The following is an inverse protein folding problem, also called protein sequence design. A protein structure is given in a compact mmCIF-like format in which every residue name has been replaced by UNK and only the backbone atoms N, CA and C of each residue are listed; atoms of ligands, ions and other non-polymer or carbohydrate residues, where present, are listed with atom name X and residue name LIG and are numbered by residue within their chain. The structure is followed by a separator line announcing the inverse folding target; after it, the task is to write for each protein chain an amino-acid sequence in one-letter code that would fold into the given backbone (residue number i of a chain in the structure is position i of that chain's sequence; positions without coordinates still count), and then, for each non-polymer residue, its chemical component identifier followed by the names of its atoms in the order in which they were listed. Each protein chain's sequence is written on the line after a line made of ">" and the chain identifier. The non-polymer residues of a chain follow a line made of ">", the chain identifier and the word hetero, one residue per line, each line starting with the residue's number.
data_IF_832717261415
#
_entry.id   IF_832717261415
#
_cell.length_a   1.000
_cell.length_b   1.000
_cell.length_c   1.000
_cell.angle_alpha   90.00
_cell.angle_beta   90.00
_cell.angle_gamma   90.00
#
_symmetry.space_group_name_H-M   'P 1'
#
loop_
_entity.id
_entity.type
_entity.pdbx_description
1 polymer ?
#
# COMPACT_ATOMS: atom_id res chain seq x y z
N UNK A 1 12.90 16.52 -15.17
CA UNK A 1 12.33 15.81 -16.20
C UNK A 1 12.33 14.69 -16.64
N UNK A 2 11.08 13.71 -16.12
CA UNK A 2 11.46 12.09 -16.32
C UNK A 2 10.76 11.45 -17.79
N UNK A 3 11.86 10.67 -18.22
CA UNK A 3 11.67 9.84 -19.48
C UNK A 3 11.41 8.76 -19.94
N UNK A 4 11.10 8.14 -20.32
CA UNK A 4 10.89 6.81 -20.55
C UNK A 4 11.26 6.51 -22.16
N UNK A 5 12.41 5.66 -22.29
CA UNK A 5 12.51 5.74 -24.15
C UNK A 5 12.86 6.99 -24.99
N UNK A 6 13.36 8.16 -23.97
CA UNK A 6 13.36 9.20 -24.73
C UNK A 6 11.73 10.32 -25.14
N UNK A 7 10.60 9.20 -24.35
CA UNK A 7 9.71 10.11 -24.19
C UNK A 7 9.46 10.75 -23.06
N UNK A 8 8.51 11.82 -22.38
CA UNK A 8 8.72 12.64 -21.76
C UNK A 8 7.31 12.18 -21.16
N UNK A 9 8.01 11.91 -19.51
CA UNK A 9 6.90 11.07 -18.79
C UNK A 9 6.14 11.53 -17.37
N UNK A 10 5.32 11.25 -17.04
CA UNK A 10 5.19 11.81 -15.03
C UNK A 10 6.15 10.47 -14.55
N UNK A 11 6.09 11.46 -13.40
CA UNK A 11 6.69 10.33 -11.98
C UNK A 11 6.15 9.40 -12.12
N UNK A 12 4.85 9.32 -12.09
CA UNK A 12 3.78 8.31 -12.01
C UNK A 12 4.04 7.23 -12.97
N UNK A 13 4.19 7.26 -14.52
CA UNK A 13 4.29 6.41 -15.59
C UNK A 13 5.40 5.43 -15.13
N UNK A 14 6.50 6.42 -14.14
CA UNK A 14 7.52 5.54 -14.15
C UNK A 14 7.50 4.53 -12.86
N UNK A 15 6.72 5.25 -11.91
CA UNK A 15 6.29 4.22 -10.64
C UNK A 15 5.33 3.12 -10.91
N UNK A 16 4.63 3.41 -11.78
CA UNK A 16 3.53 2.00 -11.84
C UNK A 16 4.29 1.24 -12.86
N UNK A 17 4.85 1.50 -14.35
CA UNK A 17 6.08 0.94 -14.93
C UNK A 17 6.93 -0.27 -13.64
N UNK A 18 7.76 0.37 -13.07
CA UNK A 18 8.79 0.12 -11.98
C UNK A 18 7.15 -1.28 -10.95
N UNK A 19 6.42 -0.53 -10.71
CA UNK A 19 5.31 -1.68 -9.81
C UNK A 19 5.08 -2.67 -11.22
N UNK A 20 4.77 -2.80 -11.78
CA UNK A 20 4.43 -4.05 -12.72
C UNK A 20 5.17 -4.63 -13.07
N UNK A 21 6.66 -4.77 -13.19
CA UNK A 21 7.93 -5.04 -13.03
C UNK A 21 8.35 -5.62 -11.99
N UNK A 22 7.16 -5.60 -11.00
CA UNK A 22 7.80 -6.46 -9.59
C UNK A 22 8.82 -5.26 -9.07
N UNK A 23 9.68 -4.41 -9.26
CA UNK A 23 10.85 -3.52 -9.03
C UNK A 23 10.06 -2.11 -8.30
N UNK A 24 8.72 -2.24 -7.87
CA UNK A 24 7.99 -0.98 -7.41
C UNK A 24 8.94 -0.35 -5.75
N UNK A 25 7.87 0.49 -5.26
CA UNK A 25 8.02 0.66 -4.10
C UNK A 25 8.34 -0.58 -2.95
N UNK A 26 8.42 -1.32 -3.40
CA UNK A 26 7.71 -2.51 -2.12
C UNK A 26 8.80 -3.58 -2.29
N UNK A 27 9.90 -3.95 -3.10
CA UNK A 27 10.79 -4.20 -3.45
C UNK A 27 12.19 -4.11 -2.81
N UNK A 28 12.68 -5.42 -1.94
CA UNK A 28 14.10 -4.81 -1.51
C UNK A 28 15.24 -5.06 -2.18
N UNK A 29 14.82 -4.56 -3.50
CA UNK A 29 16.56 -4.40 -4.36
C UNK A 29 17.62 -3.61 -4.67
N UNK A 30 16.79 -2.72 -3.55
CA UNK A 30 17.90 -1.66 -3.10
C UNK A 30 17.81 -1.84 -1.48
N UNK A 31 18.87 -2.64 -1.14
CA UNK A 31 19.35 -2.55 0.13
C UNK A 31 20.16 -1.21 0.80
N UNK A 32 19.28 -0.24 1.41
CA UNK A 32 20.69 1.02 2.02
C UNK A 32 21.55 0.13 3.11
N UNK A 33 22.40 1.20 3.02
CA UNK A 33 23.27 1.12 3.93
C UNK A 33 22.56 1.66 5.50
N UNK A 34 22.14 0.47 6.53
CA UNK A 34 21.53 0.95 7.78
C UNK A 34 20.05 0.22 7.92
N UNK A 35 19.62 -0.10 6.86
CA UNK A 35 18.21 -0.95 6.58
C UNK A 35 18.08 -2.40 7.47
N UNK A 36 19.41 -2.75 7.40
CA UNK A 36 19.69 -3.90 8.61
C UNK A 36 19.53 -3.66 9.98
N UNK A 37 20.45 -2.38 9.88
CA UNK A 37 20.27 -2.28 11.48
C UNK A 37 18.78 -1.94 12.06
N UNK A 38 18.14 -1.28 10.96
CA UNK A 38 16.43 -1.01 11.19
C UNK A 38 15.50 -1.99 11.89
N UNK A 39 15.65 -3.36 10.70
CA UNK A 39 15.53 -4.88 11.21
C UNK A 39 15.90 -5.35 12.46
N UNK A 40 16.83 -5.01 12.96
CA UNK A 40 17.59 -5.49 13.64
C UNK A 40 17.25 -4.82 15.19
N UNK A 41 16.65 -3.62 15.27
CA UNK A 41 16.43 -2.74 16.36
C UNK A 41 14.49 -2.45 16.17
N UNK A 42 13.93 -3.05 15.09
CA UNK A 42 12.44 -2.71 14.93
C UNK A 42 11.46 -3.47 15.53
N UNK A 43 10.76 -3.13 16.25
CA UNK A 43 9.91 -3.83 17.15
C UNK A 43 8.88 -5.36 16.34
N UNK A 44 8.62 -6.19 17.09
CA UNK A 44 8.24 -7.36 16.30
C UNK A 44 7.17 -7.23 15.17
N UNK A 45 6.31 -5.98 15.46
CA UNK A 45 4.87 -5.35 14.86
C UNK A 45 5.99 -4.88 13.26
N UNK A 46 6.47 -4.65 13.32
CA UNK A 46 7.66 -3.87 12.22
C UNK A 46 7.67 -4.73 11.24
N UNK A 47 8.79 -5.66 12.21
CA UNK A 47 9.55 -7.13 11.64
C UNK A 47 8.43 -8.20 11.04
N UNK A 48 6.78 -7.72 11.69
CA UNK A 48 6.27 -9.03 10.98
C UNK A 48 5.52 -7.92 9.52
N UNK A 49 5.47 -7.16 9.69
CA UNK A 49 5.52 -5.76 8.27
C UNK A 49 6.34 -6.54 7.32
N UNK A 50 7.45 -6.43 7.75
CA UNK A 50 8.93 -6.69 6.47
C UNK A 50 8.39 -8.17 6.12
N UNK A 51 8.30 -9.11 6.92
CA UNK A 51 7.57 -10.49 6.70
C UNK A 51 6.90 -10.56 5.93
N UNK A 52 5.48 -10.10 6.13
CA UNK A 52 3.97 -10.31 5.37
C UNK A 52 4.21 -9.41 4.40
N UNK A 53 5.01 -8.70 3.89
CA UNK A 53 5.68 -7.51 2.58
C UNK A 53 6.50 -8.58 1.49
N UNK A 54 7.29 -9.42 2.03
CA UNK A 54 7.89 -10.51 1.57
C UNK A 54 6.86 -11.21 1.11
N UNK A 55 6.46 -12.18 1.93
CA UNK A 55 5.04 -13.05 1.49
C UNK A 55 4.37 -12.45 0.51
N UNK A 56 4.00 -11.05 0.15
CA UNK A 56 3.22 -10.98 -0.67
C UNK A 56 1.67 -10.99 -0.20
N UNK A 57 1.23 -11.27 0.76
CA UNK A 57 0.13 -11.13 1.81
C UNK A 57 -0.27 -9.71 1.74
N UNK A 58 0.49 -8.74 2.01
CA UNK A 58 0.39 -7.17 2.25
C UNK A 58 -0.71 -6.57 1.35
N UNK A 59 -0.61 -7.02 -0.01
CA UNK A 59 -1.84 -6.76 -1.33
C UNK A 59 -3.19 -7.49 -0.74
N UNK A 60 -3.75 -8.45 -0.73
CA UNK A 60 -4.89 -9.03 0.00
C UNK A 60 -5.29 -8.46 1.73
N UNK A 61 -4.16 -7.92 2.02
CA UNK A 61 -4.60 -7.51 3.64
C UNK A 61 -4.67 -6.06 3.54
N UNK A 62 -4.37 -5.32 2.36
CA UNK A 62 -4.51 -3.76 2.13
C UNK A 62 -6.26 -3.98 1.04
N UNK A 63 -6.57 -4.92 0.27
CA UNK A 63 -7.84 -5.47 -0.22
C UNK A 63 -8.68 -5.32 0.96
N UNK A 64 -8.36 -6.42 1.75
CA UNK A 64 -9.06 -6.71 3.31
C UNK A 64 -9.68 -5.35 3.92
N UNK A 65 -8.61 -4.78 3.85
CA UNK A 65 -9.29 -2.85 4.86
C UNK A 65 -9.36 -1.84 4.16
N UNK A 66 -9.56 -2.29 2.82
CA UNK A 66 -10.58 -1.26 1.81
C UNK A 66 -12.05 -1.64 1.85
N UNK A 67 -11.89 -3.17 1.89
CA UNK A 67 -13.48 -3.41 1.76
C UNK A 67 -14.14 -3.36 3.17
N UNK A 68 -13.40 -3.55 4.22
CA UNK A 68 -13.94 -3.48 5.79
C UNK A 68 -14.49 -1.68 5.70
N UNK A 69 -13.33 -0.67 5.44
CA UNK A 69 -13.32 0.62 5.64
C UNK A 69 -14.68 0.81 4.73
N UNK A 70 -14.71 0.23 3.45
CA UNK A 70 -16.31 0.88 2.24
C UNK A 70 -17.67 0.81 3.32
N UNK A 71 -16.92 -1.28 3.74
CA UNK A 71 -18.86 -0.88 4.50
C UNK A 71 -19.24 -0.46 5.54
N UNK A 72 -17.87 -0.01 6.54
CA UNK A 72 -18.22 0.84 8.00
C UNK A 72 -18.59 2.22 7.14
N UNK A 73 -18.28 2.39 5.92
CA UNK A 73 -18.79 3.56 5.32
C UNK A 73 -20.14 3.25 4.98
N UNK A 74 -20.73 2.94 4.36
CA UNK A 74 -21.75 2.31 4.04
C UNK A 74 -22.88 2.21 4.80
N UNK A 75 -22.23 1.17 6.21
CA UNK A 75 -23.37 1.27 7.58
C UNK A 75 -23.46 2.16 8.53
N UNK A 76 -22.87 3.55 8.13
CA UNK A 76 -22.50 5.07 8.54
C UNK A 76 -23.60 5.94 7.70
N UNK A 77 -23.60 5.28 6.24
CA UNK A 77 -24.81 6.20 5.48
C UNK A 77 -26.19 5.49 5.65
N UNK A 78 -26.16 4.38 5.81
CA UNK A 78 -27.38 3.38 6.26
C UNK A 78 -28.23 3.97 7.04
N UNK A 79 -27.45 4.59 8.29
CA UNK A 79 -27.89 4.78 9.62
C UNK A 79 -28.58 6.29 9.75
N UNK A 80 -27.34 7.01 8.53
CA UNK A 80 -28.17 8.63 8.79
C UNK A 80 -29.30 8.33 7.07
N UNK A 81 -29.26 7.32 6.24
CA UNK A 81 -30.55 7.65 5.69
C UNK A 81 -31.89 7.32 6.66
N UNK A 82 -31.68 6.58 7.38
CA UNK A 82 -33.21 5.77 8.93
C UNK A 82 -33.06 7.07 8.84
N UNK A 83 -32.15 7.36 9.89
CA UNK A 83 -32.73 8.79 10.72
C UNK A 83 -33.12 10.16 9.65
N UNK A 84 -32.72 10.23 8.52
CA UNK A 84 -33.96 11.27 7.82
C UNK A 84 -34.83 10.45 7.26
N UNK A 85 -35.54 8.97 7.52
CA UNK A 85 -36.29 8.56 7.11
C UNK A 85 -37.86 8.52 7.96
N UNK A 86 -37.04 8.37 9.57
CA UNK A 86 -37.78 8.69 10.55
C UNK A 86 -38.12 9.80 11.16
N UNK A 87 -37.58 10.88 10.44
CA UNK A 87 -38.02 12.31 11.06
C UNK A 87 -39.42 12.38 9.79
#
# INVERSE_FOLDING_TARGET
>A
EYHINGTQCRLLDVQELLSDTGMGRQMHVIVGQGQLDAILSSTPEERRGFIEEAAGVLKHRRRKERAISKLNQMAGNLSRVEDLTDE
#
